data_IF_924893155935
#
_entry.id   IF_924893155935
#
_cell.length_a   1.000
_cell.length_b   1.000
_cell.length_c   1.000
_cell.angle_alpha   90.00
_cell.angle_beta   90.00
_cell.angle_gamma   90.00
#
_symmetry.space_group_name_H-M   'P 1'
#
loop_
_entity.id
_entity.type
_entity.pdbx_description
1 polymer ?
#
# COMPACT_ATOMS: atom_id res chain seq x y z
N UNK A 1 11.58 11.34 -2.51
CA UNK A 1 12.16 10.30 -1.62
C UNK A 1 13.68 11.05 -2.36
N UNK A 2 15.29 11.59 -2.10
CA UNK A 2 16.38 11.91 -2.78
C UNK A 2 17.17 10.61 -3.17
N UNK A 3 17.65 10.81 -4.24
CA UNK A 3 18.38 9.87 -4.70
C UNK A 3 19.74 9.56 -3.53
N UNK A 4 19.78 8.35 -3.00
CA UNK A 4 20.89 8.04 -2.15
C UNK A 4 22.23 9.03 -2.68
N UNK A 5 23.10 9.07 -1.63
CA UNK A 5 24.43 9.69 -2.32
C UNK A 5 25.28 8.79 -3.19
N UNK A 6 26.53 8.95 -3.68
CA UNK A 6 26.99 8.14 -4.50
C UNK A 6 27.88 7.09 -4.04
N UNK A 7 28.03 7.66 -2.60
CA UNK A 7 29.10 6.62 -1.81
C UNK A 7 27.92 5.71 -1.25
N UNK A 8 26.27 5.66 -1.26
CA UNK A 8 25.62 4.82 -0.85
C UNK A 8 25.22 3.77 -1.96
N UNK A 9 25.47 3.92 -3.00
CA UNK A 9 24.87 3.45 -4.36
C UNK A 9 26.11 2.71 -4.78
N UNK A 10 27.39 3.02 -4.02
CA UNK A 10 28.50 2.53 -4.55
C UNK A 10 28.75 1.21 -3.42
N UNK A 11 28.10 1.58 -2.04
CA UNK A 11 27.91 0.36 -1.15
C UNK A 11 27.10 -1.02 -1.63
N UNK A 12 26.11 -0.56 -2.46
CA UNK A 12 25.05 -1.82 -2.93
C UNK A 12 25.78 -2.83 -3.18
N UNK A 13 25.16 -4.76 -3.16
CA UNK A 13 25.38 -5.12 -4.08
C UNK A 13 25.19 -4.98 -5.27
N UNK A 14 25.84 -5.95 -5.65
CA UNK A 14 25.32 -6.53 -7.57
C UNK A 14 24.03 -7.00 -7.97
N UNK A 15 23.46 -5.67 -8.50
CA UNK A 15 22.00 -5.50 -9.05
C UNK A 15 21.95 -6.98 -9.63
N UNK A 16 20.57 -8.24 -9.53
CA UNK A 16 20.29 -9.07 -10.25
C UNK A 16 19.00 -8.95 -11.07
N UNK A 17 19.31 -8.04 -12.26
CA UNK A 17 17.67 -8.13 -12.73
C UNK A 17 16.59 -9.03 -13.38
N UNK A 18 17.76 -10.32 -13.77
CA UNK A 18 17.29 -11.24 -14.02
C UNK A 18 16.19 -12.55 -13.03
N UNK A 19 16.71 -12.33 -11.87
CA UNK A 19 16.12 -13.39 -11.22
C UNK A 19 16.54 -12.86 -9.66
N UNK A 20 15.57 -11.60 -9.54
CA UNK A 20 16.48 -10.74 -7.92
C UNK A 20 15.70 -11.93 -6.64
N UNK A 21 16.63 -11.93 -5.20
CA UNK A 21 15.94 -12.36 -4.78
C UNK A 21 14.78 -11.52 -4.25
N UNK A 22 13.39 -12.39 -4.17
CA UNK A 22 12.54 -11.11 -3.30
C UNK A 22 12.38 -11.44 -1.82
N UNK A 23 12.01 -10.18 -1.39
CA UNK A 23 11.61 -10.48 -0.03
C UNK A 23 10.44 -11.27 -0.43
N UNK A 24 9.96 -12.54 0.29
CA UNK A 24 9.01 -13.16 -0.07
C UNK A 24 7.40 -12.84 0.73
N UNK A 25 6.15 -13.52 -0.06
CA UNK A 25 5.40 -13.15 -0.38
C UNK A 25 4.17 -12.73 1.36
N UNK A 26 4.95 -12.50 1.96
CA UNK A 26 4.53 -11.63 3.49
C UNK A 26 3.35 -10.78 3.42
N UNK A 27 3.57 -9.36 2.58
CA UNK A 27 2.21 -9.17 2.47
C UNK A 27 1.10 -9.76 1.88
N UNK A 28 1.08 -10.07 1.31
CA UNK A 28 0.23 -11.63 0.71
C UNK A 28 -0.22 -12.61 1.81
N UNK A 29 0.16 -13.13 2.19
CA UNK A 29 0.07 -13.97 3.22
C UNK A 29 -0.78 -13.21 4.60
N UNK A 30 -0.17 -12.04 5.03
CA UNK A 30 -0.20 -11.08 6.28
C UNK A 30 -1.93 -10.28 5.49
N UNK A 31 -2.28 -10.37 4.31
CA UNK A 31 -3.50 -9.21 4.09
C UNK A 31 -4.38 -10.67 3.34
N UNK A 32 -4.43 -12.10 3.84
CA UNK A 32 -4.85 -13.36 3.45
C UNK A 32 -5.43 -13.92 4.20
N UNK A 33 -4.79 -13.56 5.95
CA UNK A 33 -5.13 -13.73 7.18
C UNK A 33 -6.09 -12.80 7.45
N UNK A 34 -5.25 -11.26 7.91
CA UNK A 34 -6.15 -10.27 8.65
C UNK A 34 -7.15 -9.28 7.80
N UNK A 35 -7.38 -9.81 6.45
CA UNK A 35 -8.95 -9.35 6.16
C UNK A 35 -9.59 -9.66 6.09
N UNK A 36 -9.82 -11.05 6.24
CA UNK A 36 -11.44 -11.87 6.37
C UNK A 36 -11.72 -11.71 7.54
N UNK A 37 -10.57 -11.83 9.03
CA UNK A 37 -10.47 -11.53 10.34
C UNK A 37 -11.61 -9.98 10.18
N UNK A 38 -10.85 -9.33 9.81
CA UNK A 38 -11.66 -8.11 9.65
C UNK A 38 -12.90 -7.66 9.52
N UNK A 39 -13.29 -8.41 7.77
CA UNK A 39 -14.71 -8.77 7.44
C UNK A 39 -15.29 -9.32 8.76
N UNK A 40 -15.23 -10.21 8.89
CA UNK A 40 -15.94 -10.80 9.82
C UNK A 40 -16.16 -10.46 11.22
N UNK A 41 -15.24 -9.65 11.98
CA UNK A 41 -15.79 -8.44 12.99
C UNK A 41 -16.68 -7.80 12.32
N UNK A 42 -16.63 -6.79 11.28
CA UNK A 42 -17.69 -5.96 11.19
C UNK A 42 -18.80 -6.41 10.94
N UNK A 43 -18.93 -7.87 10.34
CA UNK A 43 -20.30 -8.18 9.93
C UNK A 43 -20.60 -8.94 10.66
N UNK A 44 -20.24 -9.24 12.33
CA UNK A 44 -20.87 -9.18 13.43
C UNK A 44 -21.18 -7.96 13.99
N UNK A 45 -20.24 -7.35 14.10
CA UNK A 45 -21.07 -5.37 14.35
C UNK A 45 -21.84 -5.23 13.70
N UNK A 46 -22.27 -5.34 12.56
CA UNK A 46 -23.59 -4.68 11.95
C UNK A 46 -24.55 -5.88 11.61
N UNK A 47 -24.45 -7.06 11.99
CA UNK A 47 -25.39 -8.03 12.67
C UNK A 47 -25.97 -7.94 14.20
N UNK A 48 -25.13 -7.72 14.92
CA UNK A 48 -25.40 -7.07 16.67
C UNK A 48 -26.52 -6.28 16.44
N UNK A 49 -25.93 -4.86 15.61
CA UNK A 49 -26.64 -3.88 15.86
C UNK A 49 -27.84 -3.65 15.15
N UNK A 50 -28.01 -4.09 13.65
CA UNK A 50 -29.11 -4.44 13.21
C UNK A 50 -30.46 -5.48 13.76
N UNK A 51 -29.80 -6.86 14.27
CA UNK A 51 -30.73 -7.59 14.60
C UNK A 51 -30.91 -7.48 16.10
N UNK A 52 -29.80 -7.52 16.96
CA UNK A 52 -30.16 -7.44 18.15
C UNK A 52 -30.22 -6.17 19.01
N UNK A 53 -29.67 -5.07 18.50
CA UNK A 53 -29.87 -3.70 19.29
C UNK A 53 -31.08 -3.00 18.42
N UNK A 54 -31.41 -3.09 17.20
CA UNK A 54 -32.09 -2.37 16.03
C UNK A 54 -32.32 -1.29 16.65
N UNK A 55 -30.61 -0.64 16.76
CA UNK A 55 -30.07 0.50 16.89
C UNK A 55 -29.33 0.92 15.50
N UNK A 56 -29.60 1.43 14.58
CA UNK A 56 -28.96 1.98 13.46
C UNK A 56 -28.11 3.62 13.25
N UNK A 57 -27.25 3.59 13.35
CA UNK A 57 -26.82 5.21 13.66
C UNK A 57 -26.08 5.35 12.61
N UNK A 58 -25.65 6.63 12.89
CA UNK A 58 -24.29 7.20 11.80
C UNK A 58 -22.63 6.43 12.07
N UNK A 59 -22.80 5.65 12.98
CA UNK A 59 -21.56 4.81 13.46
C UNK A 59 -21.45 3.85 12.67
N UNK A 60 -22.51 2.99 12.35
CA UNK A 60 -22.69 1.86 11.38
C UNK A 60 -22.62 2.13 9.78
N UNK A 61 -23.04 3.83 9.84
CA UNK A 61 -22.58 4.30 8.28
C UNK A 61 -20.92 4.57 8.13
N UNK A 62 -20.45 4.64 9.22
CA UNK A 62 -19.33 5.65 9.22
C UNK A 62 -18.41 4.21 9.13
N UNK A 63 -18.85 2.91 9.43
CA UNK A 63 -17.79 2.11 8.90
C UNK A 63 -18.26 1.16 7.87
N UNK A 64 -19.17 1.19 7.00
CA UNK A 64 -19.87 0.81 5.61
C UNK A 64 -18.70 1.82 4.89
N UNK A 65 -18.58 3.19 5.01
CA UNK A 65 -18.30 4.15 4.51
C UNK A 65 -16.47 3.67 4.72
N UNK A 66 -15.87 3.14 5.85
CA UNK A 66 -14.36 3.25 5.81
C UNK A 66 -14.31 2.06 5.23
N UNK A 67 -15.13 0.77 4.99
CA UNK A 67 -14.52 -0.30 4.65
C UNK A 67 -14.08 0.12 2.76
N UNK A 68 -15.24 0.60 2.08
CA UNK A 68 -14.40 1.15 0.76
C UNK A 68 -12.86 1.35 0.70
N UNK A 69 -12.21 2.72 1.34
CA UNK A 69 -11.31 3.03 1.31
C UNK A 69 -10.16 1.58 1.96
N UNK A 70 -10.40 0.58 2.84
CA UNK A 70 -9.81 0.06 3.39
C UNK A 70 -9.40 -1.12 2.69
N UNK A 71 -10.54 -1.91 1.88
CA UNK A 71 -10.83 -2.78 1.00
C UNK A 71 -9.82 -2.67 -0.26
N UNK A 72 -10.23 -1.03 -0.63
CA UNK A 72 -9.44 -0.73 -1.92
C UNK A 72 -7.66 -0.71 -1.63
N UNK A 73 -7.52 -0.07 -0.52
CA UNK A 73 -6.01 -0.65 -0.30
C UNK A 73 -5.61 -1.88 0.29
N UNK A 74 -6.01 -2.85 0.63
CA UNK A 74 -5.79 -4.32 0.64
C UNK A 74 -5.78 -4.69 -0.76
N UNK A 75 -6.20 -4.69 -1.49
CA UNK A 75 -7.08 -5.21 -3.11
C UNK A 75 -5.50 -4.01 -3.64
N UNK A 76 -5.15 -2.86 -3.30
CA UNK A 76 -3.80 -2.04 -4.15
C UNK A 76 -2.20 -3.22 -3.69
N UNK A 77 -2.26 -3.16 -2.40
CA UNK A 77 -0.94 -3.56 -1.53
C UNK A 77 -0.86 -4.89 -2.36
N UNK A 78 -1.97 -5.62 -2.53
CA UNK A 78 -1.50 -7.13 -3.55
C UNK A 78 -1.12 -6.99 -5.08
N UNK A 79 -1.94 -6.20 -5.51
CA UNK A 79 -1.54 -5.72 -6.97
C UNK A 79 0.14 -5.10 -6.42
N UNK A 80 0.54 -4.49 -5.76
CA UNK A 80 1.72 -3.75 -5.67
C UNK A 80 2.59 -5.14 -5.61
N UNK A 81 2.39 -5.66 -5.01
CA UNK A 81 3.74 -6.95 -4.58
C UNK A 81 3.60 -8.40 -5.70
N UNK A 82 1.81 -8.66 -6.48
CA UNK A 82 1.60 -9.22 -7.59
C UNK A 82 2.69 -8.79 -9.02
N UNK A 83 2.13 -7.67 -9.23
CA UNK A 83 2.01 -7.22 -10.36
C UNK A 83 3.69 -6.23 -10.80
N UNK A 84 3.41 -5.62 -10.03
CA UNK A 84 3.97 -4.33 -9.63
C UNK A 84 5.75 -4.88 -8.89
N UNK A 85 5.66 -5.81 -8.78
CA UNK A 85 6.99 -6.76 -7.92
C UNK A 85 7.54 -5.60 -7.23
N UNK A 86 6.50 -5.34 -5.95
CA UNK A 86 7.63 -4.51 -4.91
C UNK A 86 8.42 -4.90 -3.57
N UNK A 87 7.87 -6.48 -3.97
CA UNK A 87 8.98 -7.39 -3.07
C UNK A 87 10.53 -7.47 -3.66
N UNK A 88 10.84 -6.42 -4.44
CA UNK A 88 12.45 -6.81 -5.20
C UNK A 88 13.09 -5.76 -4.27
N UNK A 89 14.62 -5.81 -3.74
CA UNK A 89 15.23 -4.85 -3.88
C UNK A 89 15.37 -3.67 -4.32
N UNK A 90 16.04 -2.56 -3.39
CA UNK A 90 16.02 -1.13 -4.37
C UNK A 90 17.06 -1.26 -5.66
N UNK A 91 17.87 -2.08 -5.37
CA UNK A 91 19.32 -2.13 -6.01
C UNK A 91 19.22 -3.20 -7.20
N UNK A 92 18.04 -4.05 -7.35
CA UNK A 92 17.36 -4.55 -8.42
C UNK A 92 16.39 -4.22 -8.81
N UNK A 93 16.12 -3.13 -8.56
CA UNK A 93 15.00 -2.14 -10.02
C UNK A 93 15.92 -1.25 -11.00
N UNK A 94 16.09 -1.54 -12.04
CA UNK A 94 16.08 -0.81 -13.17
C UNK A 94 15.90 0.55 -12.87
N UNK A 95 17.12 1.65 -12.93
CA UNK A 95 16.50 3.31 -12.97
C UNK A 95 15.47 3.68 -13.92
N UNK A 96 15.27 2.86 -15.01
CA UNK A 96 13.96 3.37 -15.62
C UNK A 96 12.47 3.29 -14.76
N UNK A 97 12.22 2.19 -13.77
CA UNK A 97 11.17 2.21 -12.81
C UNK A 97 11.72 2.64 -11.58
N UNK A 98 12.37 3.63 -11.61
CA UNK A 98 13.28 4.63 -10.09
C UNK A 98 12.60 5.80 -10.47
N UNK A 99 12.91 6.21 -11.42
CA UNK A 99 12.85 7.39 -12.23
C UNK A 99 10.98 7.29 -12.26
N UNK A 100 10.18 6.61 -12.02
CA UNK A 100 8.57 6.79 -12.31
C UNK A 100 8.50 6.80 -10.54
N UNK A 101 8.67 6.62 -9.91
CA UNK A 101 8.26 6.68 -8.15
C UNK A 101 8.87 8.26 -8.19
N UNK A 102 10.19 8.62 -8.30
CA UNK A 102 10.80 9.68 -7.56
C UNK A 102 9.68 11.07 -8.63
N UNK A 103 9.88 10.60 -9.77
CA UNK A 103 9.07 11.92 -10.79
C UNK A 103 7.49 11.96 -9.85
N UNK A 104 6.57 11.36 -9.79
CA UNK A 104 5.15 10.90 -8.95
C UNK A 104 5.67 12.17 -8.00
N UNK A 105 6.79 11.61 -6.83
CA UNK A 105 6.92 12.27 -5.47
C UNK A 105 6.84 13.77 -5.93
N UNK A 106 7.90 13.90 -6.53
CA UNK A 106 8.43 15.61 -7.04
C UNK A 106 7.37 16.59 -7.85
N UNK A 107 6.52 15.41 -8.16
CA UNK A 107 4.95 16.43 -9.25
C UNK A 107 3.98 16.41 -8.33
N UNK A 108 4.37 15.60 -7.10
CA UNK A 108 3.17 15.63 -5.82
C UNK A 108 3.78 16.70 -5.00
N UNK A 109 5.22 16.95 -4.91
CA UNK A 109 5.51 18.31 -4.23
C UNK A 109 5.38 19.34 -4.80
N UNK A 110 5.78 19.48 -6.34
CA UNK A 110 5.81 20.14 -6.54
C UNK A 110 4.08 21.22 -6.77
N UNK A 111 3.14 20.08 -6.77
CA UNK A 111 1.99 20.63 -7.27
C UNK A 111 1.50 21.02 -5.69
N UNK A 112 1.81 20.40 -4.25
CA UNK A 112 1.65 20.99 -3.23
C UNK A 112 2.26 22.75 -2.75
N UNK A 113 3.67 22.82 -3.23
CA UNK A 113 4.26 24.30 -3.44
C UNK A 113 3.19 25.02 -4.45
N UNK A 114 2.58 24.71 -5.37
CA UNK A 114 2.07 25.68 -6.20
C UNK A 114 0.52 25.75 -5.32
N UNK A 115 -0.02 24.90 -4.56
CA UNK A 115 -1.62 25.31 -3.58
C UNK A 115 -1.22 25.99 -2.55
N UNK A 116 0.26 25.90 -1.95
CA UNK A 116 0.62 26.69 -0.51
C UNK A 116 0.97 28.27 -1.17
N UNK A 117 1.03 28.74 -2.43
CA UNK A 117 1.33 30.10 -2.68
C UNK A 117 -0.22 30.72 -2.45
N UNK A 118 -0.33 32.09 -1.85
CA UNK A 118 -1.52 32.74 -1.76
C UNK A 118 -1.92 33.27 -2.90
#
# INVERSE_FOLDING_TARGET
>A
MQLPSPEILASWPTPNYVDPVTRGNAVLVVNAVLFPVVLFIILIRLYTRLQISKSFGLDDWLIIAAMLPSTTFAVLAVLAEEVFKFNRHIWDLPFSQVKFGLQYILRLHKLSLHLDKP
#
